data_IF_824728304045
#
_entry.id   IF_824728304045
#
_cell.length_a   1.000
_cell.length_b   1.000
_cell.length_c   1.000
_cell.angle_alpha   90.00
_cell.angle_beta   90.00
_cell.angle_gamma   90.00
#
_symmetry.space_group_name_H-M   'P 1'
#
loop_
_entity.id
_entity.type
_entity.pdbx_description
1 polymer ?
#
# COMPACT_ATOMS: atom_id res chain seq x y z
N UNK A 1 -10.65 -14.41 -2.13
CA UNK A 1 -10.86 -14.34 -1.13
C UNK A 1 -11.16 -13.22 -0.64
N UNK A 2 -11.83 -13.13 0.86
CA UNK A 2 -12.46 -11.99 1.63
C UNK A 2 -11.54 -11.72 2.52
N UNK A 3 -11.10 -11.03 3.23
CA UNK A 3 -9.90 -10.82 4.38
C UNK A 3 -11.20 -9.69 4.69
N UNK A 4 -11.22 -9.71 5.93
CA UNK A 4 -12.35 -9.29 7.02
C UNK A 4 -11.25 -8.67 8.16
N UNK A 5 -11.40 -7.30 9.22
CA UNK A 5 -11.04 -6.88 10.28
C UNK A 5 -11.83 -6.29 10.72
N UNK A 6 -12.16 -6.04 12.09
CA UNK A 6 -12.78 -5.01 12.62
C UNK A 6 -11.45 -4.80 13.94
N UNK A 7 -11.94 -3.53 14.22
CA UNK A 7 -11.17 -3.06 15.63
C UNK A 7 -12.65 -2.29 16.30
N UNK A 8 -12.70 -2.34 17.74
CA UNK A 8 -13.39 -2.09 18.95
C UNK A 8 -12.76 -1.02 19.58
N UNK A 9 -12.04 0.89 19.18
CA UNK A 9 -11.84 1.10 21.02
C UNK A 9 -12.39 1.38 21.64
N UNK A 10 -12.10 1.59 23.35
CA UNK A 10 -12.98 2.17 23.79
C UNK A 10 -12.08 2.81 25.13
N UNK A 11 -12.45 4.07 25.41
CA UNK A 11 -11.63 4.71 26.23
C UNK A 11 -12.25 5.77 27.16
N UNK A 12 -12.02 5.31 28.77
CA UNK A 12 -12.69 6.22 29.85
C UNK A 12 -11.19 6.94 30.25
N UNK A 13 -11.50 8.18 30.42
CA UNK A 13 -11.24 8.79 31.74
C UNK A 13 -11.86 9.33 32.72
N UNK A 14 -11.67 8.80 34.17
CA UNK A 14 -12.56 8.95 35.30
C UNK A 14 -12.53 10.47 35.54
N UNK A 15 -13.83 10.92 35.76
CA UNK A 15 -13.77 12.47 36.48
C UNK A 15 -12.35 12.48 37.88
N UNK A 16 -12.03 11.74 38.90
CA UNK A 16 -11.28 11.79 39.36
C UNK A 16 -9.67 12.04 38.57
N UNK A 17 -9.53 11.61 37.80
CA UNK A 17 -8.79 11.11 36.76
C UNK A 17 -7.62 12.71 36.33
N UNK A 18 -6.50 12.63 36.35
CA UNK A 18 -5.26 14.12 36.09
C UNK A 18 -6.34 14.66 34.49
N UNK A 19 -6.02 13.94 33.94
CA UNK A 19 -6.71 14.29 32.40
C UNK A 19 -8.06 15.11 32.15
N UNK A 20 -9.18 14.79 33.32
CA UNK A 20 -10.03 15.48 33.78
C UNK A 20 -9.92 16.25 34.04
N UNK A 21 -9.10 16.57 34.92
CA UNK A 21 -8.55 17.40 36.15
C UNK A 21 -8.07 18.99 35.27
N UNK A 22 -7.02 18.56 34.04
CA UNK A 22 -6.41 19.43 32.81
C UNK A 22 -6.77 20.44 32.19
N UNK A 23 -8.02 19.60 31.88
CA UNK A 23 -9.15 19.49 30.79
C UNK A 23 -10.51 20.36 31.17
N UNK A 24 -10.65 20.34 32.34
CA UNK A 24 -12.02 21.21 33.34
C UNK A 24 -13.10 20.20 32.74
N UNK A 25 -13.18 19.04 32.49
CA UNK A 25 -14.49 18.46 32.45
C UNK A 25 -14.72 17.11 33.66
N UNK A 26 -15.71 16.51 33.85
CA UNK A 26 -16.04 15.29 34.61
C UNK A 26 -16.11 14.08 34.14
N UNK A 27 -14.92 13.39 33.67
CA UNK A 27 -15.21 12.31 33.12
C UNK A 27 -15.12 12.31 31.45
N UNK A 28 -14.09 11.47 30.61
CA UNK A 28 -14.66 11.78 29.43
C UNK A 28 -14.51 9.97 28.93
N UNK A 29 -15.50 10.15 27.70
CA UNK A 29 -15.60 8.58 27.57
C UNK A 29 -15.39 8.62 25.81
N UNK A 30 -14.67 7.83 25.09
CA UNK A 30 -15.28 7.86 23.47
C UNK A 30 -15.32 5.71 23.12
N UNK A 31 -15.52 5.93 22.12
CA UNK A 31 -16.23 4.53 21.76
C UNK A 31 -15.90 4.98 19.88
N UNK A 32 -14.80 4.19 19.52
CA UNK A 32 -14.99 3.90 18.22
C UNK A 32 -14.97 2.64 17.43
N UNK A 33 -15.70 2.22 16.64
CA UNK A 33 -15.56 1.52 15.67
C UNK A 33 -15.39 0.91 14.20
N UNK A 34 -14.04 0.33 13.63
CA UNK A 34 -13.41 0.58 12.51
C UNK A 34 -13.59 -0.56 12.00
N UNK A 35 -13.96 -0.77 10.69
CA UNK A 35 -14.35 -1.99 10.05
C UNK A 35 -12.82 -1.70 8.37
N UNK A 36 -12.73 -2.82 8.13
CA UNK A 36 -11.53 -3.04 7.04
C UNK A 36 -12.08 -4.47 6.38
N UNK A 37 -12.51 -4.10 5.03
CA UNK A 37 -12.67 -5.27 4.38
C UNK A 37 -12.15 -5.10 2.87
N UNK A 38 -11.35 -5.80 2.50
CA UNK A 38 -10.80 -6.27 1.49
C UNK A 38 -11.40 -7.56 0.67
N UNK A 39 -12.16 -6.92 -0.82
CA UNK A 39 -12.68 -8.25 -1.79
C UNK A 39 -11.51 -8.72 -2.68
N UNK A 40 -10.79 -9.67 -3.19
CA UNK A 40 -10.21 -10.21 -4.00
C UNK A 40 -10.37 -11.26 -5.07
N UNK A 41 -10.51 -11.03 -6.14
CA UNK A 41 -10.30 -12.15 -7.13
C UNK A 41 -9.11 -11.99 -7.90
N UNK A 42 -8.95 -13.47 -8.18
CA UNK A 42 -7.34 -13.71 -9.10
C UNK A 42 -7.61 -14.87 -9.75
N UNK A 43 -7.52 -14.90 -10.71
CA UNK A 43 -7.40 -15.84 -11.45
C UNK A 43 -6.04 -16.10 -12.25
N UNK A 44 -5.65 -17.51 -12.46
CA UNK A 44 -4.81 -18.15 -13.13
C UNK A 44 -4.36 -19.01 -13.93
N UNK A 45 -3.49 -18.55 -15.40
CA UNK A 45 -3.61 -19.51 -16.19
C UNK A 45 -2.13 -20.18 -16.24
N UNK A 46 -1.78 -21.34 -16.15
CA UNK A 46 -0.35 -22.07 -15.93
C UNK A 46 -0.23 -22.63 -17.48
N UNK A 47 0.68 -22.96 -17.83
CA UNK A 47 1.50 -23.24 -18.96
C UNK A 47 2.67 -24.13 -19.04
N UNK A 48 2.78 -25.51 -19.21
CA UNK A 48 4.00 -26.07 -19.07
C UNK A 48 4.49 -26.69 -20.31
N UNK A 49 5.16 -26.50 -21.34
CA UNK A 49 5.84 -27.03 -22.17
C UNK A 49 7.27 -28.03 -21.87
N UNK A 50 7.28 -29.10 -22.38
CA UNK A 50 8.26 -29.71 -22.01
C UNK A 50 9.28 -30.20 -23.92
N UNK A 51 10.47 -29.85 -24.43
CA UNK A 51 10.31 -29.98 -25.84
C UNK A 51 11.90 -30.76 -26.11
N UNK A 52 12.10 -32.05 -25.24
CA UNK A 52 13.84 -32.46 -25.04
C UNK A 52 14.05 -31.56 -24.16
N UNK A 53 15.53 -30.57 -24.57
CA UNK A 53 16.12 -30.42 -23.82
C UNK A 53 15.46 -28.79 -23.12
N UNK A 54 14.74 -28.10 -24.28
CA UNK A 54 13.90 -26.94 -23.72
C UNK A 54 12.71 -27.44 -22.33
N UNK A 55 12.61 -26.55 -21.59
CA UNK A 55 11.35 -26.30 -20.70
C UNK A 55 11.14 -25.08 -20.46
N UNK A 56 9.69 -24.67 -21.27
CA UNK A 56 9.46 -23.76 -20.70
C UNK A 56 7.44 -23.90 -20.11
N UNK A 57 7.88 -22.87 -19.26
CA UNK A 57 6.67 -22.51 -17.98
C UNK A 57 6.01 -20.98 -18.08
N UNK A 58 5.12 -21.03 -18.52
CA UNK A 58 4.09 -19.69 -18.61
C UNK A 58 3.04 -19.56 -17.82
N UNK A 59 2.80 -18.57 -17.06
CA UNK A 59 1.87 -18.11 -16.27
C UNK A 59 1.51 -16.82 -16.90
N UNK A 60 0.04 -16.49 -16.84
CA UNK A 60 -0.84 -15.63 -17.03
C UNK A 60 -2.11 -15.02 -15.72
N UNK A 61 -2.61 -13.58 -15.25
CA UNK A 61 -3.00 -13.67 -14.28
C UNK A 61 -3.73 -12.60 -14.55
N UNK A 62 -5.01 -12.57 -13.79
CA UNK A 62 -6.00 -11.54 -13.46
C UNK A 62 -6.26 -11.16 -11.81
N UNK A 63 -5.69 -10.01 -11.67
CA UNK A 63 -6.42 -9.57 -10.21
C UNK A 63 -7.28 -8.48 -10.58
N UNK A 64 -8.13 -8.23 -8.93
CA UNK A 64 -9.01 -7.62 -8.99
C UNK A 64 -9.07 -7.28 -7.60
N UNK A 65 -9.01 -6.11 -6.85
CA UNK A 65 -9.05 -6.13 -5.26
C UNK A 65 -9.57 -4.70 -5.28
N UNK A 66 -10.80 -4.54 -4.38
CA UNK A 66 -11.14 -3.56 -3.64
C UNK A 66 -11.08 -3.70 -2.40
N UNK A 67 -10.50 -2.42 -1.68
CA UNK A 67 -10.64 -1.96 -0.20
C UNK A 67 -11.34 -1.16 0.28
N UNK A 68 -12.07 -0.92 1.31
CA UNK A 68 -12.98 -0.74 2.11
C UNK A 68 -12.72 -0.58 3.09
N UNK A 69 -12.30 0.79 3.96
CA UNK A 69 -12.64 1.22 5.33
C UNK A 69 -13.74 2.02 5.79
N UNK A 70 -14.06 1.71 6.96
CA UNK A 70 -15.18 2.22 7.27
C UNK A 70 -14.94 2.88 8.93
N UNK A 71 -15.47 3.61 9.42
CA UNK A 71 -15.80 4.00 11.29
C UNK A 71 -17.05 5.07 11.21
N UNK A 72 -17.20 4.86 12.66
CA UNK A 72 -18.33 5.33 13.17
C UNK A 72 -17.58 5.44 14.87
N UNK A 73 -17.66 6.70 15.06
CA UNK A 73 -16.85 6.76 16.55
C UNK A 73 -17.85 8.45 17.14
N UNK A 74 -17.51 8.25 18.50
CA UNK A 74 -18.37 9.46 19.42
C UNK A 74 -17.29 9.43 20.75
N UNK A 75 -17.14 10.32 21.06
CA UNK A 75 -16.99 10.89 22.52
C UNK A 75 -18.10 11.89 22.97
N UNK A 76 -17.73 11.72 24.65
CA UNK A 76 -18.79 13.31 25.62
C UNK A 76 -17.91 13.04 26.86
N UNK A 77 -18.34 13.85 27.37
CA UNK A 77 -17.63 14.78 28.74
C UNK A 77 -18.65 14.67 29.66
N UNK A 78 -18.06 14.74 30.70
CA UNK A 78 -19.64 15.39 32.04
C UNK A 78 -20.02 14.35 32.55
N UNK A 79 -19.61 13.32 32.51
CA UNK A 79 -20.27 12.37 33.25
C UNK A 79 -20.99 12.39 35.01
N UNK A 80 -22.29 12.26 35.18
CA UNK A 80 -22.43 12.21 36.80
C UNK A 80 -21.98 11.53 37.43
N UNK A 81 -21.14 10.12 36.93
CA UNK A 81 -20.88 8.56 37.36
C UNK A 81 -19.90 8.50 36.46
N UNK A 82 -19.11 7.22 37.21
CA UNK A 82 -17.89 6.98 36.32
C UNK A 82 -18.39 5.86 36.22
N UNK A 83 -19.00 4.70 36.78
CA UNK A 83 -19.52 3.66 36.64
C UNK A 83 -19.89 2.83 35.60
N UNK A 84 -20.85 3.81 34.13
CA UNK A 84 -21.39 3.35 32.67
C UNK A 84 -20.12 3.82 31.88
N UNK A 85 -18.95 4.05 32.66
CA UNK A 85 -17.59 3.97 31.54
C UNK A 85 -18.42 4.63 30.01
N UNK A 86 -17.62 3.78 28.94
CA UNK A 86 -17.85 4.41 27.70
C UNK A 86 -19.14 3.75 27.26
N UNK A 87 -19.65 2.69 28.17
CA UNK A 87 -21.01 2.18 27.88
C UNK A 87 -21.94 2.76 27.63
N UNK A 88 -22.22 3.90 28.35
CA UNK A 88 -23.83 4.84 28.12
C UNK A 88 -23.09 6.57 27.75
N UNK A 89 -22.32 6.70 26.24
CA UNK A 89 -21.89 7.82 25.65
C UNK A 89 -22.83 8.92 25.83
N UNK A 90 -24.37 8.92 25.98
CA UNK A 90 -25.42 9.69 25.74
C UNK A 90 -25.67 10.15 27.36
N UNK A 91 -25.20 9.88 28.68
CA UNK A 91 -24.85 10.03 29.43
C UNK A 91 -24.44 11.42 30.08
N UNK A 92 -23.27 11.44 29.45
CA UNK A 92 -22.46 13.12 29.46
C UNK A 92 -23.00 14.16 29.23
N UNK A 93 -22.80 15.49 29.84
CA UNK A 93 -23.92 16.31 29.75
C UNK A 93 -23.35 17.31 28.32
N UNK A 94 -22.00 16.96 27.83
CA UNK A 94 -21.54 17.78 26.65
C UNK A 94 -22.73 17.52 25.34
N UNK A 95 -23.22 16.50 25.14
CA UNK A 95 -24.32 15.88 24.60
C UNK A 95 -25.45 17.41 24.32
N UNK A 96 -25.81 17.36 25.18
CA UNK A 96 -26.83 18.63 25.44
C UNK A 96 -26.72 19.85 25.37
N UNK A 97 -25.30 19.75 25.73
CA UNK A 97 -24.49 21.62 25.11
C UNK A 97 -23.99 21.54 23.70
N UNK A 98 -24.45 20.65 22.83
CA UNK A 98 -23.56 20.63 21.46
C UNK A 98 -22.07 20.54 21.58
N UNK A 99 -21.31 20.11 22.27
CA UNK A 99 -20.07 20.09 22.72
C UNK A 99 -19.38 18.56 22.13
N UNK A 100 -20.57 17.30 22.66
CA UNK A 100 -19.93 16.00 22.18
C UNK A 100 -19.71 15.75 20.81
N UNK A 101 -18.84 14.74 20.66
CA UNK A 101 -18.20 14.38 19.36
C UNK A 101 -18.79 13.48 18.49
N UNK A 102 -19.28 13.27 17.35
CA UNK A 102 -19.69 12.18 16.58
C UNK A 102 -19.19 12.03 15.28
N UNK A 103 -18.61 10.96 14.55
CA UNK A 103 -18.01 10.80 13.74
C UNK A 103 -18.42 9.80 12.85
N UNK A 104 -18.17 9.79 11.50
CA UNK A 104 -17.68 8.64 11.13
C UNK A 104 -17.36 8.84 9.38
N UNK A 105 -16.97 8.14 8.89
CA UNK A 105 -15.92 8.14 7.89
C UNK A 105 -15.90 6.88 6.77
N UNK A 106 -15.74 6.80 5.20
CA UNK A 106 -15.51 5.91 4.35
C UNK A 106 -14.48 6.03 3.90
N UNK A 107 -13.45 5.10 3.39
CA UNK A 107 -12.24 5.44 1.85
C UNK A 107 -12.35 4.28 1.95
N UNK A 108 -12.40 4.25 0.22
CA UNK A 108 -12.08 2.90 -0.87
C UNK A 108 -11.28 2.66 -1.65
N UNK A 109 -10.78 1.96 -2.28
CA UNK A 109 -9.82 2.01 -3.11
C UNK A 109 -10.04 0.71 -4.23
N UNK A 110 -10.01 0.73 -5.58
CA UNK A 110 -9.53 -0.69 -6.09
C UNK A 110 -8.26 -0.71 -6.99
N UNK A 111 -8.01 -2.00 -7.36
CA UNK A 111 -6.78 -2.17 -7.66
C UNK A 111 -6.90 -3.29 -8.67
N UNK A 112 -6.53 -2.71 -10.22
CA UNK A 112 -6.68 -4.37 -11.36
C UNK A 112 -5.39 -3.97 -11.63
N UNK A 113 -4.82 -5.55 -11.80
CA UNK A 113 -3.97 -5.84 -12.07
C UNK A 113 -3.86 -7.23 -12.92
N UNK A 114 -3.00 -7.31 -14.25
CA UNK A 114 -3.19 -8.30 -15.20
C UNK A 114 -1.17 -8.31 -15.46
N UNK A 115 -0.85 -9.84 -15.05
CA UNK A 115 0.06 -10.27 -15.63
C UNK A 115 1.01 -11.37 -16.35
N UNK A 116 1.97 -11.35 -16.66
CA UNK A 116 2.34 -12.72 -17.54
C UNK A 116 3.95 -12.78 -17.03
N UNK A 117 4.05 -13.87 -16.53
CA UNK A 117 5.65 -14.46 -16.66
C UNK A 117 6.13 -15.70 -17.86
N UNK A 118 7.04 -15.31 -18.41
CA UNK A 118 7.58 -16.78 -18.57
C UNK A 118 8.96 -17.35 -18.06
N UNK A 119 9.16 -18.38 -17.52
CA UNK A 119 10.77 -19.10 -17.45
C UNK A 119 10.90 -19.68 -18.80
N UNK A 120 11.86 -19.42 -18.66
CA UNK A 120 12.60 -20.48 -19.79
C UNK A 120 13.80 -21.37 -18.95
N UNK A 121 14.33 -22.50 -19.25
CA UNK A 121 15.14 -23.91 -19.02
C UNK A 121 15.75 -24.30 -20.18
N UNK A 122 17.08 -24.19 -20.68
CA UNK A 122 17.82 -24.95 -21.86
C UNK A 122 18.91 -25.83 -21.18
N UNK A 123 18.46 -26.76 -20.83
CA UNK A 123 19.61 -28.33 -20.43
C UNK A 123 20.10 -27.92 -19.47
N UNK A 124 19.09 -27.33 -18.04
CA UNK A 124 20.09 -26.83 -17.24
C UNK A 124 20.84 -25.97 -17.13
N UNK A 125 20.95 -25.41 -18.14
CA UNK A 125 22.59 -24.65 -18.19
C UNK A 125 21.84 -23.29 -17.98
N UNK A 126 20.82 -23.30 -19.05
CA UNK A 126 20.59 -21.73 -18.93
C UNK A 126 19.60 -21.27 -18.77
N UNK A 127 19.04 -20.58 -17.90
CA UNK A 127 17.85 -20.24 -17.18
C UNK A 127 16.95 -18.67 -17.69
N UNK A 128 16.20 -18.57 -17.87
CA UNK A 128 15.86 -17.09 -18.52
C UNK A 128 14.34 -17.28 -17.75
N UNK A 129 14.09 -15.52 -17.53
CA UNK A 129 12.37 -15.39 -16.65
C UNK A 129 12.50 -13.90 -17.34
N UNK A 130 11.13 -13.94 -17.71
CA UNK A 130 10.72 -12.49 -18.51
C UNK A 130 9.05 -12.57 -17.60
N UNK A 131 9.09 -11.37 -17.39
CA UNK A 131 7.58 -10.76 -16.53
C UNK A 131 7.06 -9.47 -16.76
N UNK A 132 6.07 -9.14 -17.08
CA UNK A 132 5.46 -7.78 -16.99
C UNK A 132 4.03 -8.19 -16.16
N UNK A 133 4.40 -6.95 -15.13
CA UNK A 133 2.64 -6.58 -14.49
C UNK A 133 2.03 -4.77 -15.17
N UNK A 134 0.84 -4.88 -15.27
CA UNK A 134 0.44 -4.39 -16.02
C UNK A 134 -0.61 -3.90 -14.98
N UNK A 135 -0.81 -2.82 -14.03
CA UNK A 135 -1.51 -2.71 -12.89
C UNK A 135 -2.37 -1.35 -13.21
N UNK A 136 -3.17 -1.11 -12.70
CA UNK A 136 -4.18 0.31 -12.66
C UNK A 136 -4.42 0.37 -10.81
N UNK A 137 -4.79 1.22 -10.28
CA UNK A 137 -5.59 1.83 -9.32
C UNK A 137 -6.10 3.22 -8.87
N UNK A 138 -7.04 3.10 -8.17
CA UNK A 138 -8.33 4.16 -8.11
C UNK A 138 -7.55 5.45 -7.21
N UNK A 139 -6.38 5.27 -6.46
CA UNK A 139 -5.75 6.14 -6.00
C UNK A 139 -4.91 6.95 -6.49
N UNK A 140 -4.15 6.88 -7.69
CA UNK A 140 -3.89 7.97 -8.73
C UNK A 140 -4.34 8.59 -9.84
N UNK A 141 -3.64 10.11 -9.88
CA UNK A 141 -4.64 10.84 -11.03
C UNK A 141 -4.85 9.96 -12.31
N UNK A 142 -6.16 10.90 -12.96
CA UNK A 142 -7.08 10.63 -13.85
C UNK A 142 -5.92 10.28 -14.93
N UNK A 143 -4.85 10.81 -15.28
CA UNK A 143 -4.24 10.71 -16.10
C UNK A 143 -3.07 9.13 -15.92
N UNK A 144 -2.89 8.93 -14.70
CA UNK A 144 -1.43 8.31 -14.65
C UNK A 144 -1.92 6.85 -13.72
N UNK A 145 -3.27 6.83 -14.13
CA UNK A 145 -3.66 5.28 -13.05
C UNK A 145 -3.27 3.61 -13.05
N UNK A 146 -2.26 3.71 -14.41
CA UNK A 146 -2.01 2.59 -14.75
C UNK A 146 -0.20 2.81 -15.03
N UNK A 147 0.49 1.48 -14.65
CA UNK A 147 1.82 1.16 -14.46
C UNK A 147 2.35 0.13 -15.05
N UNK A 148 3.31 -0.15 -15.71
CA UNK A 148 3.79 -1.00 -16.32
C UNK A 148 5.14 -1.09 -15.29
N UNK A 149 5.33 -2.84 -15.31
CA UNK A 149 6.46 -3.13 -14.11
C UNK A 149 6.82 -4.16 -14.90
N UNK A 150 7.89 -4.36 -15.76
CA UNK A 150 8.81 -5.14 -16.93
C UNK A 150 9.85 -5.67 -15.73
N UNK A 151 10.18 -7.13 -15.34
CA UNK A 151 11.39 -7.34 -15.07
C UNK A 151 11.54 -8.82 -15.94
N UNK A 152 13.13 -9.04 -15.75
CA UNK A 152 13.89 -9.91 -16.39
C UNK A 152 14.94 -10.62 -16.00
N UNK A 153 15.15 -11.97 -15.76
CA UNK A 153 16.41 -12.30 -15.14
C UNK A 153 16.95 -13.38 -16.19
N UNK A 154 18.45 -13.25 -16.23
CA UNK A 154 19.16 -14.28 -16.82
C UNK A 154 20.02 -15.52 -15.93
N UNK A 155 20.50 -16.41 -15.81
CA UNK A 155 21.41 -17.13 -15.49
C UNK A 155 21.73 -18.59 -15.90
N UNK A 156 23.12 -18.66 -15.90
CA UNK A 156 24.06 -19.67 -17.12
C UNK A 156 25.25 -20.29 -15.96
N UNK A 157 24.69 -21.60 -15.70
CA UNK A 157 25.05 -23.03 -15.16
C UNK A 157 26.36 -23.26 -16.53
N UNK A 158 28.24 -22.68 -15.71
CA UNK A 158 28.91 -22.46 -16.64
C UNK A 158 29.63 -23.86 -16.44
N UNK A 159 29.39 -24.91 -15.97
CA UNK A 159 30.15 -26.11 -15.41
C UNK A 159 29.93 -27.16 -16.05
N UNK A 160 28.42 -27.25 -16.92
CA UNK A 160 27.86 -27.58 -18.17
C UNK A 160 29.02 -27.84 -19.56
N UNK A 161 29.92 -26.43 -19.68
CA UNK A 161 30.34 -26.24 -20.47
C UNK A 161 31.93 -26.85 -20.71
N UNK A 162 32.10 -27.36 -22.37
CA UNK A 162 33.40 -27.88 -22.76
C UNK A 162 34.66 -26.97 -22.05
N UNK A 163 35.08 -26.19 -22.20
CA UNK A 163 36.11 -25.64 -21.32
C UNK A 163 35.82 -25.27 -20.08
N UNK A 164 35.11 -25.67 -19.24
CA UNK A 164 35.45 -25.73 -18.14
C UNK A 164 35.68 -27.54 -17.51
N UNK A 165 35.46 -28.14 -17.91
CA UNK A 165 35.63 -29.55 -17.89
C UNK A 165 37.03 -29.67 -16.88
N UNK A 166 38.51 -29.02 -16.84
CA UNK A 166 39.38 -29.02 -16.56
C UNK A 166 39.32 -28.84 -14.69
N UNK A 167 38.46 -27.46 -14.43
CA UNK A 167 38.14 -26.62 -13.19
C UNK A 167 37.30 -27.16 -12.51
N UNK A 168 36.67 -28.70 -12.86
CA UNK A 168 35.69 -29.51 -12.39
C UNK A 168 36.23 -30.05 -10.91
N UNK A 169 37.23 -30.24 -11.11
CA UNK A 169 37.54 -30.92 -9.47
C UNK A 169 38.08 -30.28 -8.36
N UNK A 170 38.12 -28.65 -8.65
CA UNK A 170 38.03 -27.36 -7.65
C UNK A 170 36.42 -26.92 -7.71
N UNK A 171 36.06 -26.61 -8.50
CA UNK A 171 34.84 -25.43 -9.20
C UNK A 171 33.71 -26.88 -9.37
N UNK A 172 32.52 -26.68 -8.91
CA UNK A 172 31.66 -27.86 -8.95
C UNK A 172 30.52 -27.27 -9.54
N UNK A 173 30.05 -26.06 -9.15
CA UNK A 173 29.00 -24.98 -9.83
C UNK A 173 29.94 -23.46 -10.31
N UNK A 174 29.50 -22.89 -11.17
CA UNK A 174 29.75 -21.67 -11.31
C UNK A 174 28.24 -21.27 -12.22
N UNK A 175 27.85 -20.35 -11.43
CA UNK A 175 26.64 -19.76 -11.77
C UNK A 175 26.22 -18.41 -12.08
N UNK A 176 26.90 -17.49 -12.91
CA UNK A 176 27.08 -15.69 -12.96
C UNK A 176 24.99 -15.87 -13.13
N UNK A 177 24.56 -14.75 -12.32
CA UNK A 177 23.31 -14.21 -12.61
C UNK A 177 23.04 -12.65 -13.18
N UNK A 178 22.00 -12.06 -13.67
CA UNK A 178 21.83 -11.10 -13.74
C UNK A 178 20.30 -11.06 -13.99
N UNK A 179 19.43 -9.71 -12.94
CA UNK A 179 18.29 -9.45 -13.18
C UNK A 179 17.88 -7.85 -13.09
N UNK A 180 17.17 -7.82 -13.84
CA UNK A 180 16.60 -6.16 -13.47
C UNK A 180 14.98 -6.48 -13.48
N UNK A 181 14.63 -4.97 -12.58
CA UNK A 181 12.80 -5.00 -12.18
C UNK A 181 12.77 -4.07 -12.00
N UNK A 182 11.14 -3.52 -12.10
CA UNK A 182 10.71 -2.04 -11.98
C UNK A 182 9.56 -2.90 -11.06
N UNK A 183 9.29 -1.74 -9.97
CA UNK A 183 8.69 -1.96 -8.87
C UNK A 183 7.68 -0.80 -8.86
N UNK A 184 6.23 -0.89 -8.99
CA UNK A 184 5.54 0.63 -8.69
C UNK A 184 5.19 0.29 -6.95
N UNK A 185 4.87 1.13 -6.46
CA UNK A 185 4.50 1.68 -5.10
C UNK A 185 3.46 2.56 -5.04
N UNK A 186 2.00 1.97 -4.12
CA UNK A 186 0.98 2.84 -4.18
C UNK A 186 0.46 3.02 -2.51
N UNK A 187 1.57 3.27 -1.98
CA UNK A 187 1.52 3.49 -0.34
C UNK A 187 1.19 4.71 -0.10
N UNK A 188 0.05 5.29 -0.11
CA UNK A 188 -1.09 6.29 0.47
C UNK A 188 -2.11 6.31 0.37
N UNK A 189 -2.64 7.29 1.25
CA UNK A 189 -4.34 6.95 1.56
C UNK A 189 -4.98 7.45 0.15
N UNK A 190 -6.77 6.86 -0.15
CA UNK A 190 -7.54 6.63 -1.22
C UNK A 190 -7.52 7.99 -0.91
N UNK A 191 -8.40 8.63 -2.15
CA UNK A 191 -8.77 10.16 -2.41
C UNK A 191 -7.32 11.06 -3.07
N UNK A 192 -6.50 10.77 -2.71
CA UNK A 192 -5.04 12.26 -2.48
C UNK A 192 -4.98 13.00 -3.71
N UNK A 193 -5.27 12.43 -4.95
CA UNK A 193 -5.36 12.73 -6.08
C UNK A 193 -6.59 13.70 -6.71
N UNK A 194 -7.94 13.81 -5.74
CA UNK A 194 -8.70 14.50 -5.95
C UNK A 194 -8.76 15.90 -5.19
N UNK A 195 -9.84 16.81 -5.05
CA UNK A 195 -10.11 17.98 -4.37
C UNK A 195 -11.10 17.43 -3.67
N UNK A 196 -11.10 17.73 -2.31
CA UNK A 196 -11.98 16.96 -1.30
C UNK A 196 -12.36 18.08 -0.41
N UNK A 197 -13.43 18.08 -0.01
CA UNK A 197 -14.01 18.97 1.05
C UNK A 197 -14.47 18.65 2.41
N UNK A 198 -14.14 19.84 3.36
CA UNK A 198 -14.95 19.21 4.64
C UNK A 198 -15.13 20.27 5.14
N UNK A 199 -16.42 20.07 6.26
CA UNK A 199 -17.15 20.82 6.62
C UNK A 199 -15.95 21.96 7.39
N UNK A 200 -16.44 23.19 7.46
CA UNK A 200 -15.38 24.33 8.45
C UNK A 200 -16.59 25.41 8.66
N UNK A 201 -16.27 25.31 9.48
CA UNK A 201 -17.61 26.62 10.63
C UNK A 201 -18.80 26.03 9.73
N UNK A 202 -19.26 27.25 10.37
CA UNK A 202 -21.16 27.53 10.22
C UNK A 202 -21.07 28.83 10.03
N UNK A 203 -22.10 29.34 8.89
CA UNK A 203 -22.57 30.85 8.90
C UNK A 203 -24.28 30.98 8.66
N UNK A 204 -24.31 32.21 8.78
CA UNK A 204 -26.07 32.44 9.10
C UNK A 204 -26.75 32.59 7.80
N UNK A 205 -27.29 32.08 7.07
CA UNK A 205 -27.84 32.02 6.05
C UNK A 205 -29.51 32.54 6.30
N UNK A 206 -30.69 33.02 5.76
CA UNK A 206 -31.72 33.30 5.92
C UNK A 206 -31.93 32.94 7.50
N UNK A 207 -31.36 33.22 8.57
CA UNK A 207 -32.02 33.51 9.77
C UNK A 207 -31.81 32.27 10.48
N UNK A 208 -30.83 30.90 9.86
CA UNK A 208 -30.30 29.78 10.31
C UNK A 208 -28.89 29.27 10.38
N UNK A 209 -28.48 29.36 11.25
CA UNK A 209 -27.02 28.51 10.84
C UNK A 209 -26.71 27.28 10.20
N UNK A 210 -26.09 27.64 9.19
CA UNK A 210 -25.77 26.51 7.91
C UNK A 210 -24.16 26.12 8.08
N UNK A 211 -24.27 24.80 7.81
CA UNK A 211 -22.45 24.20 8.02
C UNK A 211 -21.91 24.64 6.59
N UNK A 212 -20.91 25.18 6.51
CA UNK A 212 -19.92 25.88 5.77
C UNK A 212 -19.34 24.74 5.58
N UNK A 213 -18.44 24.49 3.74
CA UNK A 213 -17.06 23.45 3.11
C UNK A 213 -16.37 24.41 2.63
N UNK A 214 -15.30 24.02 2.75
CA UNK A 214 -14.30 24.42 2.23
C UNK A 214 -13.06 23.16 1.74
N UNK A 215 -12.50 23.71 0.46
CA UNK A 215 -11.47 22.73 0.36
C UNK A 215 -10.26 22.09 1.25
N UNK A 216 -10.10 20.80 1.33
CA UNK A 216 -9.42 20.09 2.05
C UNK A 216 -8.43 19.44 1.69
N UNK A 217 -8.00 19.40 -0.07
CA UNK A 217 -6.93 19.11 -0.49
C UNK A 217 -6.69 19.56 -1.84
N UNK A 218 -5.78 19.72 -2.58
CA UNK A 218 -5.65 20.14 -3.91
C UNK A 218 -5.78 18.78 -5.02
N UNK A 219 -6.48 18.81 -5.79
CA UNK A 219 -6.42 17.35 -6.76
C UNK A 219 -4.62 17.77 -7.66
N UNK A 220 -4.56 16.36 -8.01
CA UNK A 220 -3.33 16.08 -9.06
C UNK A 220 -3.85 15.26 -9.48
N UNK A 221 -4.28 15.66 -10.92
CA UNK A 221 -4.50 14.37 -12.26
C UNK A 221 -3.38 13.76 -12.59
N UNK A 222 -2.58 13.97 -12.63
CA UNK A 222 -0.92 13.60 -12.73
C UNK A 222 0.07 12.82 -11.90
N UNK A 223 -1.27 12.86 -10.80
CA UNK A 223 -0.33 11.85 -9.43
C UNK A 223 -0.26 10.27 -10.31
N UNK A 224 1.13 9.95 -10.30
CA UNK A 224 1.77 8.77 -10.36
C UNK A 224 2.27 7.80 -9.72
N UNK A 225 2.59 6.76 -10.20
CA UNK A 225 3.16 5.34 -9.57
C UNK A 225 4.84 5.82 -9.02
N UNK A 226 4.91 5.60 -7.96
CA UNK A 226 6.27 5.67 -7.57
C UNK A 226 6.95 4.75 -8.18
N UNK A 227 8.24 4.40 -8.99
CA UNK A 227 9.06 3.33 -9.41
C UNK A 227 10.28 2.85 -8.49
N UNK A 228 10.53 1.75 -8.17
CA UNK A 228 12.16 1.36 -8.06
C UNK A 228 12.35 0.26 -8.78
N UNK A 229 13.30 1.05 -9.20
CA UNK A 229 14.39 0.36 -10.49
C UNK A 229 15.56 -0.60 -9.77
N UNK A 230 15.69 -1.86 -9.77
CA UNK A 230 16.94 -2.03 -9.47
C UNK A 230 17.76 -3.41 -10.45
N UNK A 231 19.00 -2.92 -10.43
CA UNK A 231 19.58 -4.49 -11.15
C UNK A 231 20.31 -5.06 -10.06
N UNK A 232 20.77 -6.32 -10.27
CA UNK A 232 21.26 -7.23 -9.32
C UNK A 232 22.31 -8.20 -10.48
N UNK A 233 23.60 -8.30 -10.21
CA UNK A 233 24.26 -9.32 -10.31
C UNK A 233 24.68 -9.94 -9.22
N UNK A 234 24.98 -11.73 -9.85
CA UNK A 234 25.47 -12.36 -8.19
C UNK A 234 26.34 -13.60 -9.44
N UNK A 235 26.97 -13.81 -8.61
CA UNK A 235 27.96 -15.28 -9.08
C UNK A 235 27.42 -16.36 -7.83
N UNK A 236 27.11 -17.41 -7.92
CA UNK A 236 26.93 -18.28 -6.93
C UNK A 236 27.97 -19.49 -7.46
N UNK A 237 28.63 -20.15 -6.31
CA UNK A 237 29.66 -21.30 -6.66
C UNK A 237 29.70 -22.42 -5.39
N UNK A 238 30.62 -23.52 -6.06
CA UNK A 238 29.99 -24.71 -5.35
C UNK A 238 31.90 -25.09 -5.28
N UNK A 239 32.86 -24.94 -4.36
CA UNK A 239 33.98 -25.53 -4.28
C UNK A 239 34.25 -27.31 -3.89
N UNK A 240 34.76 -27.56 -4.36
CA UNK A 240 35.03 -29.29 -3.91
C UNK A 240 33.57 -29.98 -3.43
N UNK A 241 32.54 -29.57 -4.15
CA UNK A 241 31.59 -30.12 -4.33
C UNK A 241 30.74 -30.24 -1.78
N UNK A 242 31.92 -29.29 -1.46
CA UNK A 242 31.22 -28.90 -0.25
C UNK A 242 31.17 -27.00 0.57
N UNK A 243 31.96 -26.65 -0.21
CA UNK A 243 31.66 -25.39 0.15
C UNK A 243 30.95 -24.34 -0.62
N UNK A 244 29.66 -23.73 -0.42
CA UNK A 244 28.95 -23.17 -1.30
C UNK A 244 29.30 -21.43 -0.67
N UNK A 245 29.18 -20.75 -1.85
CA UNK A 245 28.98 -19.45 -1.77
C UNK A 245 28.45 -18.31 -2.85
N UNK A 246 27.91 -17.35 -2.16
CA UNK A 246 27.49 -16.46 -3.31
C UNK A 246 27.96 -14.78 -2.72
N UNK A 247 28.45 -14.25 -4.27
CA UNK A 247 28.75 -12.94 -4.21
C UNK A 247 27.76 -12.11 -5.00
N UNK A 248 27.35 -11.21 -4.45
CA UNK A 248 25.79 -9.95 -5.47
C UNK A 248 26.65 -8.52 -5.12
N UNK A 249 26.03 -7.87 -6.00
CA UNK A 249 25.88 -6.76 -6.25
C UNK A 249 24.37 -6.43 -6.77
N UNK A 250 24.16 -5.17 -6.19
CA UNK A 250 22.85 -4.87 -6.68
C UNK A 250 23.25 -3.58 -6.60
N UNK A 251 22.07 -2.67 -7.20
CA UNK A 251 21.84 -1.07 -7.52
C UNK A 251 20.18 -0.96 -7.82
N UNK A 252 19.62 -0.16 -6.65
CA UNK A 252 18.44 0.32 -6.50
C UNK A 252 18.57 2.11 -6.66
N UNK A 253 17.00 2.16 -7.54
CA UNK A 253 17.36 3.34 -7.71
C UNK A 253 15.48 4.05 -7.29
N UNK A 254 14.77 4.64 -6.51
CA UNK A 254 13.82 5.22 -6.67
C UNK A 254 13.33 6.63 -7.61
N UNK A 255 12.24 6.48 -8.43
CA UNK A 255 11.86 7.55 -9.26
C UNK A 255 10.74 7.62 -8.84
N UNK A 256 10.07 9.31 -9.42
CA UNK A 256 8.66 9.80 -9.05
C UNK A 256 8.18 9.58 -8.02
N UNK A 257 9.30 9.45 -6.64
CA UNK A 257 8.66 9.55 -5.16
C UNK A 257 7.52 10.38 -4.94
N UNK A 258 6.62 10.17 -4.14
CA UNK A 258 5.96 10.46 -3.77
C UNK A 258 5.81 11.32 -2.38
N UNK A 259 5.99 12.71 -2.40
CA UNK A 259 6.26 13.57 -1.44
C UNK A 259 4.61 14.72 -1.33
N UNK A 260 4.65 15.24 0.37
CA UNK A 260 3.86 16.54 0.12
C UNK A 260 4.32 17.65 -0.23
N UNK A 261 4.31 18.46 -1.13
CA UNK A 261 4.61 19.91 -1.02
C UNK A 261 3.59 21.03 -0.62
N UNK A 262 4.40 21.97 0.03
CA UNK A 262 3.47 23.33 0.34
C UNK A 262 3.23 24.07 -1.03
N UNK A 263 1.46 23.99 -0.98
CA UNK A 263 1.56 24.98 -2.29
C UNK A 263 1.29 26.17 -1.77
N UNK A 264 1.80 27.57 -3.06
CA UNK A 264 1.40 28.70 -2.64
C UNK A 264 -0.12 29.02 -2.72
N UNK A 265 -0.67 30.09 -1.75
CA UNK A 265 -2.12 30.31 -2.09
C UNK A 265 -2.41 31.50 -2.42
N UNK A 266 -2.58 32.36 -3.36
CA UNK A 266 -3.44 31.59 -5.20
C UNK A 266 -1.80 31.01 -5.43
N UNK A 267 -1.78 29.92 -6.43
CA UNK A 267 -3.72 29.44 -7.41
C UNK A 267 -3.99 28.38 -6.34
N UNK A 268 -3.38 27.90 -5.74
CA UNK A 268 -3.82 26.47 -5.13
C UNK A 268 -4.67 26.90 -3.86
N UNK A 269 -5.94 26.16 -3.75
CA UNK A 269 -6.90 26.62 -2.87
C UNK A 269 -6.86 26.05 -0.86
N UNK A 270 -6.14 24.98 -1.28
CA UNK A 270 -5.46 24.60 -0.10
C UNK A 270 -3.54 24.59 0.21
N UNK A 271 -3.42 24.31 1.41
CA UNK A 271 -1.59 25.00 1.83
C UNK A 271 -0.66 23.37 0.86
N UNK A 272 -1.11 22.62 0.64
CA UNK A 272 -0.38 21.37 0.48
C UNK A 272 -1.31 20.11 -0.50
N UNK A 273 -0.57 19.53 -1.48
CA UNK A 273 -0.49 19.18 -2.32
C UNK A 273 0.23 17.72 -2.25
N UNK A 274 -0.13 16.56 -3.05
CA UNK A 274 1.01 15.56 -3.10
C UNK A 274 1.58 15.11 -4.84
N UNK A 275 2.49 15.21 -4.69
CA UNK A 275 2.72 15.18 -6.08
C UNK A 275 4.25 14.26 -6.12
N UNK A 276 4.77 13.98 -7.49
CA UNK A 276 5.64 13.17 -7.54
C UNK A 276 7.05 13.66 -7.94
#
# INVERSE_FOLDING_TARGET
>A
SLHYNDMKQQYYASSAGSESYWNGYKGRAEMKYQKWYTNRLEWLGNYALNLGDHNIKAVVGYTYEKSIWEQIGGSNNDFSFDNTKYWDLGSGSYLKDGLASLYSGRSESTLIGFFGRLNYNWKDMLFASASLRYEGSSKFGANQKWGYFPAASLAWEMMEMGFMKNTRKVLTSLKPRVSFGITGRSDFDAYKSLSTYNTNGSYLFDGRWVTGYAPSSNANPDLAWEKSVAINLGVDFVLWNRLRGSVEYFDRSSKDLLYTYTAPQPPFVYSTILVN
#
